data_IF_545375328535
#
_entry.id   IF_545375328535
#
_cell.length_a   1.000
_cell.length_b   1.000
_cell.length_c   1.000
_cell.angle_alpha   90.00
_cell.angle_beta   90.00
_cell.angle_gamma   90.00
#
_symmetry.space_group_name_H-M   'P 1'
#
loop_
_entity.id
_entity.type
_entity.pdbx_description
1 polymer ?
#
# COMPACT_ATOMS: atom_id res chain seq x y z
N UNK A 1 -26.10 -0.31 3.97
CA UNK A 1 -25.61 -1.64 4.84
C UNK A 1 -23.70 -2.18 4.56
N UNK A 2 -23.75 -2.43 3.32
CA UNK A 2 -22.39 -2.79 2.95
C UNK A 2 -21.15 -1.60 3.35
N UNK A 3 -21.93 -0.35 3.25
CA UNK A 3 -20.33 0.73 3.68
C UNK A 3 -20.50 1.01 5.35
N UNK A 4 -21.20 0.61 5.94
CA UNK A 4 -21.20 0.59 7.62
C UNK A 4 -20.26 -0.51 7.78
N UNK A 5 -20.58 -1.92 7.55
CA UNK A 5 -19.75 -2.79 7.71
C UNK A 5 -18.23 -2.85 7.38
N UNK A 6 -18.04 -2.24 6.34
CA UNK A 6 -16.82 -1.75 5.81
C UNK A 6 -15.95 -1.06 6.42
N UNK A 7 -16.51 0.53 7.27
CA UNK A 7 -16.45 1.23 7.80
C UNK A 7 -15.67 0.74 9.48
N UNK A 8 -16.87 -0.17 10.05
CA UNK A 8 -16.30 -0.93 11.08
C UNK A 8 -15.28 -1.70 11.22
N UNK A 9 -15.43 -2.58 10.15
CA UNK A 9 -13.76 -3.29 10.02
C UNK A 9 -12.69 -2.62 9.83
N UNK A 10 -12.97 -1.82 9.30
CA UNK A 10 -11.32 -0.81 8.84
C UNK A 10 -10.99 -0.31 10.40
N UNK A 11 -11.93 0.11 10.39
CA UNK A 11 -11.89 1.00 12.25
C UNK A 11 -11.14 0.01 13.26
N UNK A 12 -12.08 -1.17 13.23
CA UNK A 12 -11.25 -2.59 14.30
C UNK A 12 -9.74 -2.78 13.48
N UNK A 13 -9.71 -3.11 12.36
CA UNK A 13 -7.92 -2.89 12.38
C UNK A 13 -6.98 -2.04 12.19
N UNK A 14 -7.72 -1.08 12.29
CA UNK A 14 -6.39 0.37 12.40
C UNK A 14 -6.48 0.34 14.15
N UNK A 15 -7.87 0.31 14.89
CA UNK A 15 -7.30 0.22 16.18
C UNK A 15 -6.62 -0.97 16.58
N UNK A 16 -6.61 -2.04 16.15
CA UNK A 16 -5.98 -3.06 16.90
C UNK A 16 -4.10 -3.06 16.47
N UNK A 17 -4.21 -2.43 14.97
CA UNK A 17 -2.96 -2.32 14.71
C UNK A 17 -1.97 -0.81 15.34
N UNK A 18 -2.68 0.25 15.54
CA UNK A 18 -2.35 0.85 16.38
C UNK A 18 -1.85 0.58 17.64
N UNK A 19 -2.57 -0.01 18.12
CA UNK A 19 -2.32 -0.45 19.41
C UNK A 19 -1.68 -1.49 20.09
N UNK A 20 -1.47 -2.22 18.67
CA UNK A 20 -0.40 -3.63 18.91
C UNK A 20 1.06 -2.89 18.96
N UNK A 21 1.33 -2.19 17.57
CA UNK A 21 2.57 -1.91 16.92
C UNK A 21 3.26 -0.76 17.65
N UNK A 22 2.49 0.17 18.75
CA UNK A 22 3.02 1.33 17.91
C UNK A 22 3.89 2.16 19.53
N UNK A 23 2.83 1.53 20.46
CA UNK A 23 3.11 2.29 21.65
C UNK A 23 3.82 1.82 22.60
N UNK A 24 3.56 0.75 23.08
CA UNK A 24 4.57 -0.11 23.98
C UNK A 24 5.33 -0.74 23.52
N UNK A 25 5.57 -1.70 22.86
CA UNK A 25 6.16 -1.91 22.22
C UNK A 25 7.69 -1.57 21.80
N UNK A 26 7.55 -0.32 20.77
CA UNK A 26 8.68 0.31 20.00
C UNK A 26 9.16 1.28 21.29
N UNK A 27 8.58 1.84 22.20
CA UNK A 27 8.77 2.48 22.78
C UNK A 27 9.72 1.60 24.55
N UNK A 28 9.23 0.56 24.68
CA UNK A 28 9.95 -0.73 25.64
C UNK A 28 11.29 -1.04 25.07
N UNK A 29 11.27 -1.07 23.51
CA UNK A 29 12.87 -1.30 23.03
C UNK A 29 13.73 0.11 23.43
N UNK A 30 13.27 1.09 23.51
CA UNK A 30 14.43 2.12 23.46
C UNK A 30 14.57 2.46 25.49
N UNK A 31 13.20 2.44 25.77
CA UNK A 31 13.40 2.57 27.46
C UNK A 31 14.16 1.06 28.44
N UNK A 32 13.76 -0.02 27.29
CA UNK A 32 15.04 -1.24 27.96
C UNK A 32 16.04 -1.38 27.73
N UNK A 33 16.68 -0.58 26.41
CA UNK A 33 18.16 -0.85 26.06
C UNK A 33 18.98 -0.66 27.19
N UNK A 34 20.31 -2.12 27.29
CA UNK A 34 20.94 -2.10 28.17
C UNK A 34 22.24 -1.56 27.74
N UNK A 35 23.05 -1.39 26.60
CA UNK A 35 23.70 -1.20 26.08
C UNK A 35 24.11 0.16 26.22
N UNK A 36 25.59 0.49 26.36
CA UNK A 36 26.08 2.15 26.59
C UNK A 36 26.01 2.97 25.14
N UNK A 37 25.33 3.67 25.48
CA UNK A 37 25.31 4.96 24.41
C UNK A 37 25.76 6.26 25.03
N UNK A 38 26.70 6.45 24.02
CA UNK A 38 28.00 7.55 24.12
C UNK A 38 27.18 8.76 23.22
N UNK A 39 26.92 9.77 23.97
CA UNK A 39 26.35 10.86 22.80
C UNK A 39 27.35 12.13 23.02
N UNK A 40 28.09 12.13 23.08
CA UNK A 40 29.42 13.31 23.39
C UNK A 40 30.54 12.62 22.35
N UNK A 41 30.98 13.48 21.33
CA UNK A 41 30.82 14.88 21.42
C UNK A 41 28.92 14.98 20.24
N UNK A 42 28.09 15.58 21.17
CA UNK A 42 26.32 15.33 20.27
C UNK A 42 26.47 15.80 18.30
N UNK A 43 28.00 16.85 18.49
CA UNK A 43 27.65 17.27 16.88
C UNK A 43 28.22 16.15 16.13
N UNK A 44 28.63 15.15 16.62
CA UNK A 44 29.17 14.03 15.65
C UNK A 44 27.98 13.38 15.60
N UNK A 45 26.85 13.34 16.13
CA UNK A 45 25.38 12.56 15.84
C UNK A 45 24.76 13.54 15.14
N UNK A 46 24.86 14.93 14.84
CA UNK A 46 24.24 15.92 13.92
C UNK A 46 22.88 16.45 15.42
N UNK A 47 23.12 16.29 16.58
CA UNK A 47 22.74 17.23 17.53
C UNK A 47 22.76 18.44 17.67
N UNK A 48 21.48 19.23 17.76
CA UNK A 48 21.99 20.65 17.73
C UNK A 48 21.69 21.01 19.48
N UNK A 49 22.71 22.07 19.89
CA UNK A 49 23.14 22.65 20.97
C UNK A 49 21.80 22.84 21.62
N UNK A 50 20.85 23.63 21.43
CA UNK A 50 20.08 23.91 21.73
C UNK A 50 18.79 23.07 21.68
N UNK A 51 18.67 21.86 20.95
CA UNK A 51 17.84 20.83 20.97
C UNK A 51 18.46 20.23 22.05
N UNK A 52 19.87 19.72 22.44
CA UNK A 52 20.08 19.20 23.33
C UNK A 52 19.96 19.64 24.85
N UNK A 53 19.90 21.11 24.67
CA UNK A 53 20.11 21.61 26.19
C UNK A 53 18.41 21.31 26.47
N UNK A 54 17.69 21.51 25.91
CA UNK A 54 16.04 21.40 26.25
C UNK A 54 15.70 20.02 26.35
N UNK A 55 16.20 19.16 26.25
CA UNK A 55 16.15 17.52 26.72
C UNK A 55 16.66 17.35 27.51
N UNK A 56 17.64 17.91 28.01
CA UNK A 56 18.83 17.82 29.83
C UNK A 56 17.87 18.55 30.13
N UNK A 57 17.41 20.30 30.16
CA UNK A 57 17.25 20.75 30.83
C UNK A 57 15.47 20.15 31.35
N UNK A 58 15.06 19.93 30.42
CA UNK A 58 13.67 19.30 30.95
C UNK A 58 13.73 17.73 31.61
N UNK A 59 14.96 17.68 31.79
CA UNK A 59 14.63 16.18 32.59
C UNK A 59 14.76 14.55 31.60
N UNK A 60 14.48 14.55 30.66
CA UNK A 60 14.39 13.73 29.60
C UNK A 60 15.92 12.77 29.20
N UNK A 61 15.75 11.61 28.86
CA UNK A 61 16.69 10.94 28.40
C UNK A 61 16.67 11.20 27.14
N UNK A 62 18.15 11.74 26.98
CA UNK A 62 18.80 11.67 25.21
C UNK A 62 18.21 10.61 24.61
N UNK A 63 18.52 9.52 24.73
CA UNK A 63 17.89 8.44 24.29
C UNK A 63 16.28 8.00 23.88
N UNK A 64 15.32 8.78 24.56
CA UNK A 64 13.93 8.59 23.90
C UNK A 64 13.97 10.15 23.31
N UNK A 65 15.15 10.65 22.88
CA UNK A 65 14.42 11.52 21.79
C UNK A 65 15.40 11.82 20.60
N UNK A 66 17.04 11.20 20.61
CA UNK A 66 17.50 10.98 19.57
C UNK A 66 18.22 9.62 19.89
N UNK A 67 18.05 9.26 18.34
CA UNK A 67 18.72 8.47 17.71
C UNK A 67 20.21 8.23 18.07
N UNK A 68 20.91 6.75 18.22
CA UNK A 68 22.13 7.11 18.34
C UNK A 68 22.30 5.92 17.57
N UNK A 69 23.74 5.05 16.64
CA UNK A 69 23.47 4.20 15.42
C UNK A 69 24.39 2.65 16.20
N UNK A 70 24.88 2.89 17.78
CA UNK A 70 24.93 1.67 18.55
C UNK A 70 23.49 0.96 18.81
N UNK A 71 22.16 2.16 18.99
CA UNK A 71 21.15 1.25 19.36
C UNK A 71 20.17 0.44 17.96
N UNK A 72 20.50 1.17 17.22
CA UNK A 72 19.90 1.15 15.42
C UNK A 72 20.82 0.11 15.15
N UNK A 73 21.94 -0.12 15.05
CA UNK A 73 22.68 -1.76 14.88
C UNK A 73 22.12 -2.45 16.02
N UNK A 74 22.14 -2.56 17.42
CA UNK A 74 21.91 -4.13 17.81
C UNK A 74 20.50 -4.17 18.20
N UNK A 75 19.37 -3.09 18.01
CA UNK A 75 17.72 -3.15 17.71
C UNK A 75 17.22 -2.35 16.63
N UNK A 76 17.43 -2.99 15.21
CA UNK A 76 17.21 -2.11 14.28
C UNK A 76 15.96 -1.57 14.01
N UNK A 77 14.47 -2.56 15.03
CA UNK A 77 13.47 -2.00 15.23
C UNK A 77 13.13 -0.52 15.88
N UNK A 78 14.13 0.36 16.66
CA UNK A 78 14.20 1.23 17.16
C UNK A 78 14.45 2.17 16.41
N UNK A 79 14.38 2.00 14.74
CA UNK A 79 14.62 2.61 13.86
C UNK A 79 12.69 3.93 13.84
N UNK A 80 11.79 2.68 13.58
CA UNK A 80 10.49 3.14 13.71
C UNK A 80 10.10 3.65 14.69
N UNK A 81 10.37 3.47 16.31
CA UNK A 81 10.44 4.81 17.39
C UNK A 81 11.06 6.31 16.48
N UNK A 82 12.37 6.56 16.01
CA UNK A 82 12.50 7.79 15.61
C UNK A 82 12.15 8.26 14.48
N UNK A 83 11.87 7.50 13.85
CA UNK A 83 11.69 7.44 12.08
C UNK A 83 9.46 8.19 12.38
N UNK A 84 8.99 7.32 13.09
CA UNK A 84 7.65 8.32 13.57
C UNK A 84 7.60 9.57 14.69
N UNK A 85 8.87 9.54 15.60
CA UNK A 85 8.77 10.94 16.34
C UNK A 85 9.09 11.98 15.19
N UNK A 86 9.77 11.86 14.18
CA UNK A 86 10.26 12.86 13.95
C UNK A 86 9.36 12.99 12.63
N UNK A 87 8.33 12.19 12.22
CA UNK A 87 7.32 12.84 11.38
C UNK A 87 7.53 11.87 9.93
N UNK A 88 8.30 11.28 9.62
CA UNK A 88 8.97 10.61 8.47
C UNK A 88 8.57 9.56 7.92
N UNK A 89 7.84 9.28 6.95
CA UNK A 89 7.12 8.08 5.86
C UNK A 89 8.39 7.40 5.69
N UNK A 90 8.72 5.66 5.87
CA UNK A 90 9.71 4.68 5.25
C UNK A 90 10.26 5.82 3.95
N UNK A 91 9.43 5.82 2.32
CA UNK A 91 9.60 6.32 1.01
C UNK A 91 11.00 7.23 1.45
N UNK A 92 10.72 8.34 2.51
CA UNK A 92 11.10 9.70 2.78
C UNK A 92 12.49 9.37 3.57
N UNK A 93 12.65 8.43 4.27
CA UNK A 93 13.92 7.66 4.55
C UNK A 93 14.66 7.30 3.66
N UNK A 94 14.31 6.38 2.89
CA UNK A 94 15.13 5.97 1.87
C UNK A 94 15.24 6.80 0.81
N UNK A 95 14.48 7.74 0.43
CA UNK A 95 15.40 8.48 -0.66
C UNK A 95 16.10 9.73 0.00
N UNK A 96 16.26 10.12 1.79
CA UNK A 96 17.04 11.04 2.22
C UNK A 96 18.78 10.41 2.71
N UNK A 97 18.25 8.76 3.18
CA UNK A 97 19.35 8.61 3.81
C UNK A 97 19.67 6.84 3.01
N UNK A 98 18.63 5.92 3.84
CA UNK A 98 18.95 4.25 3.02
C UNK A 98 17.44 3.73 3.53
N UNK A 99 17.20 2.50 2.65
CA UNK A 99 15.78 2.07 3.53
C UNK A 99 15.91 1.47 4.39
N UNK A 100 14.85 1.56 5.22
CA UNK A 100 14.62 1.11 6.97
C UNK A 100 13.52 -0.10 7.17
N UNK A 101 13.17 -0.20 5.79
CA UNK A 101 11.66 -1.03 6.10
C UNK A 101 12.23 -2.00 6.48
N UNK A 102 12.95 -2.87 6.25
CA UNK A 102 13.48 -4.64 6.75
C UNK A 102 14.10 -4.41 8.17
N UNK A 103 14.13 -3.29 8.76
CA UNK A 103 14.62 -3.14 9.85
C UNK A 103 13.53 -3.13 11.10
N UNK A 104 12.73 -2.37 10.60
CA UNK A 104 11.39 -2.09 11.22
C UNK A 104 9.90 -3.86 11.08
N UNK A 105 11.05 -4.49 10.81
CA UNK A 105 9.96 -5.28 10.05
C UNK A 105 10.12 -6.81 11.21
N UNK A 106 9.63 -7.13 11.79
CA UNK A 106 9.60 -8.31 13.20
C UNK A 106 10.17 -9.28 12.65
N UNK A 107 9.68 -9.48 11.32
CA UNK A 107 9.55 -10.84 10.49
C UNK A 107 11.11 -10.96 9.40
N UNK A 108 11.76 -10.03 9.47
CA UNK A 108 13.16 -9.82 8.84
C UNK A 108 14.36 -9.42 9.89
N UNK A 109 15.22 -10.50 9.38
CA UNK A 109 16.78 -10.16 10.56
C UNK A 109 17.45 -9.30 9.18
N UNK A 110 17.61 -8.54 9.62
CA UNK A 110 18.30 -6.98 9.27
C UNK A 110 19.85 -6.92 9.96
N UNK A 111 20.51 -7.08 8.84
CA UNK A 111 22.06 -6.72 9.03
C UNK A 111 22.34 -4.99 8.62
N UNK A 112 22.19 -4.76 10.01
CA UNK A 112 22.60 -2.70 10.01
C UNK A 112 23.97 -2.90 10.28
N UNK A 113 25.07 -2.01 9.03
CA UNK A 113 26.19 -1.34 9.21
C UNK A 113 25.93 0.09 10.06
N UNK A 114 27.15 0.01 10.37
CA UNK A 114 27.50 1.81 11.11
C UNK A 114 27.60 2.68 10.45
N UNK A 115 27.97 2.00 9.01
CA UNK A 115 27.64 3.53 8.19
C UNK A 115 26.04 3.98 7.68
N UNK A 116 25.29 2.61 7.64
CA UNK A 116 23.96 2.96 7.48
C UNK A 116 23.14 3.31 8.47
N UNK A 117 23.33 2.60 9.90
CA UNK A 117 23.05 3.42 11.36
C UNK A 117 23.26 4.49 11.50
N UNK A 118 24.41 5.36 11.13
CA UNK A 118 25.01 6.40 11.47
C UNK A 118 24.10 7.27 10.35
N UNK A 119 23.70 7.24 9.34
CA UNK A 119 22.87 7.86 7.77
C UNK A 119 22.03 8.09 8.59
N UNK A 120 21.42 6.89 9.13
CA UNK A 120 20.04 7.07 9.68
C UNK A 120 20.09 8.26 10.62
N UNK A 121 20.82 7.61 11.59
CA UNK A 121 20.79 8.42 12.98
C UNK A 121 20.41 10.18 13.11
N UNK A 122 21.67 10.54 12.07
CA UNK A 122 21.73 11.83 11.55
C UNK A 122 20.45 12.42 11.19
N UNK A 123 19.96 11.79 9.82
CA UNK A 123 18.84 12.11 9.54
C UNK A 123 17.45 12.43 10.79
N UNK A 124 17.53 11.58 11.77
CA UNK A 124 16.36 11.29 12.65
C UNK A 124 16.81 12.58 13.86
N UNK A 125 18.02 12.66 14.15
CA UNK A 125 18.16 13.69 15.15
C UNK A 125 18.00 14.94 14.44
N UNK A 126 18.91 15.35 12.88
CA UNK A 126 18.21 17.02 12.23
C UNK A 126 16.91 17.09 12.18
N UNK A 127 16.25 15.98 12.32
CA UNK A 127 14.65 16.69 11.92
C UNK A 127 14.11 16.48 13.40
N UNK A 128 14.60 15.73 14.64
CA UNK A 128 13.93 15.78 15.91
C UNK A 128 14.19 17.30 16.29
N UNK A 129 15.67 17.78 16.27
CA UNK A 129 16.19 18.78 16.39
C UNK A 129 15.43 20.17 16.29
N UNK A 130 15.29 19.94 14.91
CA UNK A 130 14.25 20.93 13.99
C UNK A 130 12.93 21.01 14.36
N UNK A 131 12.08 19.95 14.90
CA UNK A 131 11.10 19.95 15.39
C UNK A 131 10.96 20.71 17.40
N UNK A 132 12.16 20.58 17.50
CA UNK A 132 12.08 20.42 18.83
C UNK A 132 12.05 22.25 19.19
N UNK A 133 12.95 22.86 18.42
CA UNK A 133 13.50 24.54 18.17
C UNK A 133 12.51 25.08 17.36
N UNK A 134 11.32 24.27 16.79
CA UNK A 134 10.60 25.23 16.08
C UNK A 134 9.28 25.47 17.20
N UNK A 135 9.80 24.68 18.40
CA UNK A 135 8.80 24.85 19.45
C UNK A 135 9.01 25.50 20.74
N UNK A 136 8.88 26.57 21.63
CA UNK A 136 9.26 27.01 22.50
C UNK A 136 8.72 25.57 23.84
N UNK A 137 7.31 25.32 23.59
CA UNK A 137 7.39 24.59 24.43
C UNK A 137 6.51 22.79 24.14
N UNK A 138 7.90 22.65 23.38
CA UNK A 138 8.07 20.87 23.04
C UNK A 138 8.42 20.18 24.52
N UNK A 139 7.50 18.92 24.49
CA UNK A 139 7.93 18.42 25.93
C UNK A 139 7.72 16.80 24.90
N UNK A 140 8.41 15.80 25.49
CA UNK A 140 8.54 14.44 25.12
C UNK A 140 7.22 13.80 24.33
N UNK A 141 5.61 14.38 25.30
CA UNK A 141 4.76 13.85 24.94
C UNK A 141 4.34 14.31 23.98
N UNK A 142 5.06 15.36 22.94
CA UNK A 142 4.63 15.97 21.46
C UNK A 142 5.13 15.37 20.65
N UNK A 143 6.63 14.46 21.23
CA UNK A 143 7.16 13.81 20.59
C UNK A 143 6.52 12.47 20.55
N UNK A 144 5.83 11.73 21.45
CA UNK A 144 4.87 10.69 21.24
C UNK A 144 3.56 10.55 20.34
N UNK A 145 2.83 11.90 20.66
CA UNK A 145 1.83 12.37 19.96
C UNK A 145 2.21 12.34 18.20
N UNK A 146 3.17 12.85 18.09
CA UNK A 146 3.83 12.94 16.89
C UNK A 146 4.04 11.23 16.05
N UNK A 147 4.61 10.62 17.04
CA UNK A 147 4.65 9.15 16.75
C UNK A 147 3.82 8.05 15.86
N UNK A 148 2.24 8.78 17.38
CA UNK A 148 1.16 7.66 16.64
C UNK A 148 0.69 8.55 15.76
N UNK A 149 0.74 9.54 15.18
CA UNK A 149 0.06 10.38 14.32
C UNK A 149 0.94 10.30 12.72
N UNK A 150 2.13 9.58 12.79
CA UNK A 150 2.47 9.75 11.60
C UNK A 150 2.49 8.06 11.17
N UNK A 151 2.25 7.60 12.65
CA UNK A 151 2.06 5.71 11.98
C UNK A 151 0.46 5.28 12.15
N UNK A 152 -0.30 5.95 12.24
CA UNK A 152 -1.73 6.21 11.80
C UNK A 152 -2.02 6.47 10.21
N UNK A 153 -0.88 7.58 9.87
CA UNK A 153 -1.19 7.94 8.33
C UNK A 153 -0.22 6.89 7.84
N UNK A 154 0.44 6.11 7.91
CA UNK A 154 1.21 5.13 7.20
C UNK A 154 0.32 4.12 6.63
N UNK A 155 -0.24 3.83 8.37
CA UNK A 155 -1.48 2.18 8.48
C UNK A 155 -2.41 3.01 7.27
N UNK A 156 -2.69 4.06 7.39
CA UNK A 156 -4.09 4.19 6.15
C UNK A 156 -3.72 4.01 4.53
N UNK A 157 -2.40 4.51 4.55
CA UNK A 157 -1.96 4.22 3.21
C UNK A 157 -1.54 2.59 3.10
N UNK A 158 -1.35 1.74 3.67
CA UNK A 158 -1.60 0.40 4.18
C UNK A 158 -2.61 -0.44 3.79
N UNK A 159 -3.50 -0.01 4.36
CA UNK A 159 -5.07 -0.04 4.49
C UNK A 159 -5.92 0.18 3.12
N UNK A 160 -5.07 1.22 2.24
CA UNK A 160 -5.48 1.11 1.14
C UNK A 160 -4.87 0.51 -0.18
N UNK A 161 -3.61 0.08 0.32
CA UNK A 161 -3.29 -0.24 -0.36
C UNK A 161 -3.71 -2.15 -0.66
N UNK A 162 -4.45 -2.62 1.11
CA UNK A 162 -4.74 -4.06 1.29
C UNK A 162 -6.45 -3.97 0.68
N UNK A 163 -6.68 -2.88 0.60
CA UNK A 163 -8.44 -2.92 0.18
C UNK A 163 -8.44 -2.97 -1.54
N UNK A 164 -7.33 -2.53 -2.28
CA UNK A 164 -6.97 -2.31 -3.47
C UNK A 164 -6.68 -3.72 -4.13
N UNK A 165 -5.51 -4.60 -2.91
CA UNK A 165 -5.33 -5.91 -3.65
C UNK A 165 -6.72 -7.29 -3.01
N UNK A 166 -7.23 -6.74 -2.46
CA UNK A 166 -8.09 -7.69 -1.93
C UNK A 166 -9.29 -7.22 -3.23
N UNK A 167 -9.57 -6.40 -3.85
CA UNK A 167 -10.59 -6.09 -4.78
C UNK A 167 -10.04 -6.51 -6.10
N UNK A 168 -8.47 -6.66 -6.09
CA UNK A 168 -7.96 -7.47 -7.93
C UNK A 168 -8.38 -9.06 -7.38
N UNK A 169 -8.12 -9.58 -6.76
CA UNK A 169 -7.55 -10.80 -5.81
C UNK A 169 -9.46 -11.46 -5.93
N UNK A 170 -10.56 -10.62 -5.64
CA UNK A 170 -11.45 -11.20 -5.71
C UNK A 170 -12.20 -10.93 -6.77
N UNK A 171 -11.80 -10.05 -8.01
CA UNK A 171 -12.02 -10.19 -9.59
C UNK A 171 -11.32 -11.31 -10.15
N UNK A 172 -9.92 -11.24 -10.02
CA UNK A 172 -9.22 -12.50 -10.23
C UNK A 172 -10.04 -13.74 -10.29
N UNK A 173 -9.89 -14.07 -8.96
CA UNK A 173 -10.66 -15.63 -8.26
C UNK A 173 -12.23 -15.45 -8.66
N UNK A 174 -12.79 -15.02 -8.86
CA UNK A 174 -14.22 -14.89 -9.52
C UNK A 174 -14.29 -15.56 -11.09
N UNK A 175 -13.58 -14.33 -11.65
CA UNK A 175 -13.41 -14.77 -13.02
C UNK A 175 -13.25 -16.38 -13.29
N UNK A 176 -12.09 -16.51 -12.63
CA UNK A 176 -11.25 -17.93 -12.62
C UNK A 176 -12.41 -18.98 -12.31
N UNK A 177 -13.33 -18.72 -10.94
CA UNK A 177 -14.42 -19.46 -10.67
C UNK A 177 -15.27 -19.81 -11.78
N UNK A 178 -15.28 -18.76 -12.49
CA UNK A 178 -16.98 -18.89 -13.31
C UNK A 178 -16.41 -19.70 -14.82
N UNK A 179 -15.24 -19.44 -15.13
CA UNK A 179 -14.03 -20.16 -16.47
C UNK A 179 -14.17 -21.58 -15.76
N UNK A 180 -13.94 -21.79 -14.97
CA UNK A 180 -13.32 -23.34 -14.56
C UNK A 180 -15.02 -24.17 -14.50
N UNK A 181 -16.04 -23.52 -13.50
CA UNK A 181 -17.35 -24.01 -13.80
C UNK A 181 -17.78 -24.22 -14.91
N UNK A 182 -17.58 -23.24 -15.91
CA UNK A 182 -17.92 -23.91 -17.15
C UNK A 182 -16.92 -24.81 -18.46
N UNK A 183 -15.93 -25.14 -18.04
CA UNK A 183 -15.07 -25.96 -18.14
C UNK A 183 -14.35 -25.69 -19.17
N UNK A 184 -13.84 -24.25 -19.13
CA UNK A 184 -13.01 -23.48 -19.65
C UNK A 184 -11.80 -23.66 -19.37
N UNK A 185 -11.50 -23.29 -18.10
CA UNK A 185 -9.97 -23.92 -17.56
C UNK A 185 -9.17 -24.89 -18.41
N UNK A 186 -8.28 -25.52 -18.91
CA UNK A 186 -7.77 -26.98 -19.05
C UNK A 186 -6.58 -26.83 -17.42
N UNK A 187 -5.44 -25.29 -17.33
CA UNK A 187 -4.85 -25.71 -16.94
C UNK A 187 -4.51 -24.40 -16.07
N UNK A 188 -3.98 -24.12 -14.51
CA UNK A 188 -3.57 -23.00 -13.98
C UNK A 188 -4.47 -22.56 -12.85
N UNK A 189 -3.69 -22.45 -11.87
CA UNK A 189 -4.44 -21.06 -10.52
C UNK A 189 -4.90 -20.06 -10.48
N UNK A 190 -5.84 -19.28 -9.90
CA UNK A 190 -5.94 -17.96 -9.55
C UNK A 190 -5.11 -16.77 -8.99
N UNK A 191 -4.13 -17.87 -8.72
CA UNK A 191 -2.90 -16.84 -8.15
C UNK A 191 -1.65 -17.29 -8.72
N UNK A 192 -1.48 -17.87 -9.97
CA UNK A 192 -0.29 -18.01 -10.66
C UNK A 192 -0.38 -17.35 -11.76
N UNK A 193 0.95 -16.70 -12.53
CA UNK A 193 1.10 -15.76 -13.55
C UNK A 193 0.04 -16.23 -14.73
N UNK A 194 -0.24 -17.72 -14.99
CA UNK A 194 -0.27 -18.16 -16.24
C UNK A 194 -1.57 -18.74 -16.01
N UNK A 195 -2.90 -19.20 -17.15
CA UNK A 195 -3.91 -19.89 -16.86
C UNK A 195 -4.09 -20.54 -18.27
N UNK A 196 -4.30 -21.58 -17.93
CA UNK A 196 -4.17 -21.94 -19.49
C UNK A 196 -5.60 -22.70 -20.05
N UNK A 197 -6.62 -21.64 -20.75
CA UNK A 197 -8.18 -22.08 -21.01
C UNK A 197 -8.07 -22.71 -22.86
N UNK A 198 -9.61 -22.82 -22.68
CA UNK A 198 -9.80 -23.79 -24.11
C UNK A 198 -9.76 -23.26 -25.17
N UNK A 199 -9.03 -23.63 -26.46
CA UNK A 199 -9.31 -22.99 -28.01
C UNK A 199 -8.58 -22.42 -28.09
N UNK A 200 -7.15 -22.56 -27.21
CA UNK A 200 -5.67 -21.82 -27.58
C UNK A 200 -6.21 -20.34 -26.74
N UNK A 201 -6.95 -19.74 -26.11
CA UNK A 201 -7.14 -18.75 -25.14
C UNK A 201 -6.04 -18.97 -23.87
N UNK A 202 -5.49 -17.80 -23.40
CA UNK A 202 -5.22 -18.21 -21.92
C UNK A 202 -5.12 -16.62 -21.14
N UNK A 203 -5.04 -16.94 -19.94
CA UNK A 203 -5.63 -15.67 -18.68
C UNK A 203 -4.42 -15.51 -18.49
N UNK A 204 -3.42 -14.34 -18.46
CA UNK A 204 -2.31 -14.21 -17.52
C UNK A 204 -2.75 -13.16 -16.45
N UNK A 205 -1.98 -13.28 -15.21
CA UNK A 205 -1.85 -12.33 -14.35
C UNK A 205 -0.64 -11.39 -14.51
N UNK A 206 -0.96 -10.09 -14.26
CA UNK A 206 -0.08 -8.93 -14.51
C UNK A 206 0.18 -7.96 -13.07
N UNK A 207 0.93 -6.94 -13.18
CA UNK A 207 0.76 -5.85 -12.31
C UNK A 207 0.24 -4.92 -13.46
N UNK A 208 0.01 -4.91 -14.30
CA UNK A 208 -0.32 -2.75 -15.11
C UNK A 208 -0.24 -4.39 -16.74
N UNK A 209 -1.24 -4.60 -17.10
CA UNK A 209 -2.70 -4.51 -16.25
C UNK A 209 -2.98 -5.65 -15.31
N UNK A 210 -4.10 -5.93 -14.50
CA UNK A 210 -3.99 -6.89 -13.56
C UNK A 210 -4.76 -8.16 -14.47
N UNK A 211 -5.31 -8.47 -15.35
CA UNK A 211 -5.72 -9.28 -15.69
C UNK A 211 -5.35 -9.24 -17.37
N UNK A 212 -4.86 -10.42 -18.28
CA UNK A 212 -4.83 -9.88 -19.49
C UNK A 212 -5.49 -11.22 -20.25
N UNK A 213 -6.15 -11.73 -21.10
CA UNK A 213 -6.94 -12.63 -22.20
C UNK A 213 -5.72 -12.16 -23.63
N UNK A 214 -5.65 -13.45 -24.20
CA UNK A 214 -4.64 -13.59 -25.12
C UNK A 214 -5.23 -15.04 -25.66
N UNK A 215 -5.42 -14.91 -26.97
CA UNK A 215 -5.62 -15.96 -28.39
C UNK A 215 -4.52 -16.20 -28.77
N UNK A 216 -3.69 -17.13 -28.56
CA UNK A 216 -2.48 -17.36 -29.44
C UNK A 216 -1.50 -16.44 -28.46
N UNK A 217 -0.61 -15.67 -29.67
CA UNK A 217 0.37 -15.34 -29.04
C UNK A 217 -0.23 -13.01 -29.16
N UNK A 218 -1.77 -13.04 -29.71
CA UNK A 218 -2.38 -12.07 -29.68
C UNK A 218 -3.32 -11.48 -28.13
N UNK A 219 -3.01 -9.92 -27.57
CA UNK A 219 -3.52 -9.80 -26.38
C UNK A 219 -4.96 -9.31 -27.36
N UNK A 220 -5.94 -10.18 -26.74
CA UNK A 220 -7.54 -8.97 -27.26
C UNK A 220 -8.16 -8.54 -26.50
N UNK A 221 -7.93 -8.68 -24.52
CA UNK A 221 -8.56 -8.12 -24.00
C UNK A 221 -7.64 -8.11 -22.59
N UNK A 222 -8.15 -6.87 -21.96
CA UNK A 222 -6.90 -6.70 -20.68
C UNK A 222 -8.13 -6.54 -19.21
N UNK A 223 -8.32 -6.54 -18.38
CA UNK A 223 -8.89 -5.90 -17.29
C UNK A 223 -8.00 -5.31 -15.94
N UNK A 224 -8.24 -3.94 -16.13
CA UNK A 224 -7.70 -3.25 -14.77
C UNK A 224 -8.54 -2.71 -13.86
N UNK A 225 -7.97 -3.09 -12.07
CA UNK A 225 -8.63 -3.31 -11.36
C UNK A 225 -8.55 -2.27 -10.12
N UNK A 226 -9.35 -1.11 -10.15
CA UNK A 226 -9.21 0.22 -9.08
C UNK A 226 -10.54 -0.18 -8.07
N UNK A 227 -9.91 -0.62 -7.05
CA UNK A 227 -10.50 -1.00 -6.00
C UNK A 227 -11.25 -0.03 -4.98
N UNK A 228 -10.61 1.22 -5.01
CA UNK A 228 -10.52 2.71 -4.04
C UNK A 228 -11.88 2.82 -4.61
N UNK A 229 -12.71 3.63 -3.44
CA UNK A 229 -14.27 3.40 -3.04
C UNK A 229 -14.60 5.25 -2.61
N UNK A 230 -12.88 5.54 -2.27
CA UNK A 230 -13.46 7.08 -1.85
C UNK A 230 -13.50 8.02 -3.49
N UNK A 231 -14.22 8.70 -3.39
CA UNK A 231 -14.50 9.64 -4.55
C UNK A 231 -13.69 10.62 -4.99
N UNK A 232 -12.85 11.34 -3.85
CA UNK A 232 -11.81 12.43 -4.49
C UNK A 232 -10.76 11.85 -5.02
N UNK A 233 -10.18 9.98 -5.01
CA UNK A 233 -9.37 9.37 -5.89
C UNK A 233 -9.74 9.13 -6.57
N UNK A 234 -11.11 9.39 -7.39
CA UNK A 234 -11.45 8.26 -8.76
C UNK A 234 -10.48 8.77 -9.46
N UNK A 235 -10.51 10.45 -10.12
CA UNK A 235 -9.45 10.64 -11.30
C UNK A 235 -8.26 10.31 -11.07
N UNK A 236 -7.59 10.14 -9.80
CA UNK A 236 -6.07 9.75 -9.76
C UNK A 236 -5.96 8.24 -10.40
N UNK A 237 -7.11 7.50 -9.89
CA UNK A 237 -7.27 5.80 -9.86
C UNK A 237 -7.62 5.79 -11.41
N UNK A 238 -8.31 6.26 -12.36
CA UNK A 238 -8.33 6.54 -13.77
C UNK A 238 -7.28 7.20 -14.69
N UNK A 239 -6.48 7.84 -14.29
CA UNK A 239 -5.18 8.87 -14.73
C UNK A 239 -3.67 6.86 -14.77
N UNK A 240 -3.80 6.30 -13.37
CA UNK A 240 -3.43 5.46 -13.22
C UNK A 240 -3.71 4.16 -14.30
N UNK A 241 -5.44 4.10 -14.24
CA UNK A 241 -5.95 2.52 -15.06
C UNK A 241 -5.67 2.68 -16.62
N UNK A 242 -5.41 4.29 -17.30
CA UNK A 242 -4.93 4.92 -18.52
C UNK A 242 -3.50 4.55 -18.41
N UNK A 243 -2.83 4.82 -17.95
CA UNK A 243 -1.30 4.85 -17.95
C UNK A 243 -1.09 2.92 -17.96
N UNK A 244 -1.62 2.18 -17.40
CA UNK A 244 -1.73 0.61 -17.59
C UNK A 244 -2.29 0.20 -18.85
N UNK A 245 -3.04 1.07 -19.46
CA UNK A 245 -3.43 0.34 -21.11
C UNK A 245 -2.83 1.02 -21.73
N UNK A 246 -2.15 1.90 -21.78
CA UNK A 246 -0.90 2.36 -22.91
C UNK A 246 0.05 1.40 -22.74
N UNK A 247 0.27 0.19 -22.32
CA UNK A 247 1.22 -1.12 -22.34
C UNK A 247 0.35 -2.09 -22.99
N UNK A 248 -1.25 -1.60 -23.42
CA UNK A 248 -1.79 -2.55 -24.01
C UNK A 248 -1.43 -2.42 -25.59
N UNK A 249 -1.83 -3.73 -26.60
CA UNK A 249 -1.56 -3.00 -28.20
C UNK A 249 -3.11 -2.39 -28.64
N UNK A 250 -3.21 -1.66 -29.19
CA UNK A 250 -3.86 -0.91 -30.12
C UNK A 250 -5.40 -1.15 -30.60
N UNK A 251 -5.27 -3.05 -30.81
CA UNK A 251 -6.33 -4.26 -31.21
C UNK A 251 -7.14 -4.54 -29.88
N UNK A 252 -6.49 -4.44 -28.49
CA UNK A 252 -7.07 -5.14 -27.23
C UNK A 252 -7.92 -4.05 -26.84
N UNK A 253 -9.04 -4.69 -26.66
CA UNK A 253 -9.92 -4.09 -25.68
C UNK A 253 -10.11 -4.35 -23.97
N UNK A 254 -9.57 -2.46 -24.08
CA UNK A 254 -9.42 -2.30 -22.30
C UNK A 254 -11.01 -2.46 -21.61
N UNK A 255 -10.91 -3.06 -20.62
CA UNK A 255 -12.15 -2.91 -19.26
C UNK A 255 -11.06 -2.46 -18.12
N UNK A 256 -11.95 -1.42 -17.35
CA UNK A 256 -11.90 -1.32 -16.15
C UNK A 256 -12.74 -1.33 -15.02
N UNK A 257 -12.38 -2.19 -14.03
CA UNK A 257 -13.38 -2.45 -13.05
C UNK A 257 -12.74 -1.03 -12.01
N UNK A 258 -14.10 -0.61 -11.47
CA UNK A 258 -13.78 0.80 -10.75
C UNK A 258 -14.57 0.43 -9.48
N UNK A 259 -13.82 0.70 -7.98
CA UNK A 259 -14.65 0.94 -7.10
C UNK A 259 -15.83 1.92 -6.62
N UNK A 260 -15.40 2.87 -7.90
CA UNK A 260 -16.30 3.95 -7.60
C UNK A 260 -16.25 4.93 -8.78
N UNK A 261 -16.91 4.91 -9.38
CA UNK A 261 -17.54 6.07 -10.71
C UNK A 261 -17.90 7.38 -10.28
N UNK A 262 -17.15 8.76 -10.73
CA UNK A 262 -17.99 9.97 -10.50
C UNK A 262 -18.02 10.01 -11.69
N UNK A 263 -19.41 11.39 -11.78
CA UNK A 263 -19.79 11.84 -12.88
C UNK A 263 -18.48 12.42 -13.75
N UNK A 264 -17.24 13.12 -13.14
CA UNK A 264 -16.04 14.15 -13.81
C UNK A 264 -15.76 12.54 -14.58
N UNK A 265 -15.46 11.53 -13.84
CA UNK A 265 -14.56 10.21 -14.41
C UNK A 265 -15.51 9.16 -15.56
N UNK A 266 -16.67 9.27 -15.18
CA UNK A 266 -17.75 8.97 -16.47
C UNK A 266 -17.58 9.96 -17.78
N UNK A 267 -17.33 11.62 -17.66
CA UNK A 267 -17.47 11.89 -18.89
C UNK A 267 -15.98 12.04 -19.35
N UNK A 268 -14.71 11.61 -18.62
CA UNK A 268 -13.59 11.42 -18.70
C UNK A 268 -13.14 10.05 -19.68
N UNK A 269 -14.40 9.17 -19.45
CA UNK A 269 -14.11 7.91 -20.26
C UNK A 269 -14.98 7.63 -21.39
N UNK A 270 -16.45 8.80 -20.99
CA UNK A 270 -17.10 9.01 -22.43
C UNK A 270 -15.88 9.64 -23.37
N UNK A 271 -15.20 10.47 -22.97
CA UNK A 271 -14.10 10.83 -23.69
C UNK A 271 -12.93 10.12 -24.56
N UNK A 272 -12.72 9.58 -23.67
CA UNK A 272 -11.82 8.79 -24.09
C UNK A 272 -12.62 7.53 -25.06
N UNK A 273 -13.08 6.28 -24.83
CA UNK A 273 -14.57 6.05 -25.85
C UNK A 273 -13.78 4.41 -26.12
N UNK A 274 -12.86 4.05 -25.61
CA UNK A 274 -12.00 2.74 -25.53
C UNK A 274 -11.96 1.91 -24.50
N UNK A 275 -12.36 2.77 -22.93
CA UNK A 275 -12.53 2.17 -22.25
C UNK A 275 -13.70 1.19 -21.81
N UNK A 276 -13.95 0.16 -21.74
CA UNK A 276 -15.67 -0.03 -21.25
C UNK A 276 -15.50 -0.17 -19.54
N UNK A 277 -16.13 0.37 -18.92
CA UNK A 277 -16.27 0.70 -17.43
C UNK A 277 -17.46 -0.04 -16.78
N UNK A 278 -16.77 -0.91 -15.73
CA UNK A 278 -17.97 -1.62 -14.43
C UNK A 278 -17.53 -1.24 -13.27
N UNK A 279 -18.46 -1.18 -12.40
CA UNK A 279 -18.55 -1.63 -11.27
C UNK A 279 -17.67 -2.43 -10.49
N UNK A 280 -16.95 -2.26 -9.16
CA UNK A 280 -16.15 -3.07 -8.33
C UNK A 280 -17.45 -4.23 -8.26
N UNK A 281 -18.63 -3.14 -7.21
CA UNK A 281 -19.99 -4.33 -7.39
C UNK A 281 -20.69 -4.68 -8.30
N UNK A 282 -20.97 -5.01 -9.27
CA UNK A 282 -21.59 -5.30 -10.44
C UNK A 282 -20.66 -6.53 -10.69
N UNK A 283 -18.82 -6.51 -11.04
CA UNK A 283 -18.28 -7.62 -10.68
C UNK A 283 -18.43 -9.03 -9.92
N UNK A 284 -18.35 -8.19 -8.64
CA UNK A 284 -17.69 -9.36 -7.28
C UNK A 284 -19.58 -9.71 -6.82
N UNK A 285 -20.52 -9.23 -7.14
CA UNK A 285 -22.02 -9.76 -6.82
C UNK A 285 -22.88 -10.68 -7.70
N UNK A 286 -23.27 -11.35 -7.51
CA UNK A 286 -24.55 -11.97 -7.93
C UNK A 286 -25.07 -11.25 -8.52
N UNK A 287 -25.69 -11.48 -10.30
CA UNK A 287 -26.61 -10.22 -10.63
C UNK A 287 -26.44 -9.82 -12.28
N UNK A 288 -27.44 -8.50 -12.11
CA UNK A 288 -27.10 -8.52 -13.94
C UNK A 288 -25.94 -7.47 -14.21
N UNK A 289 -25.13 -7.06 -13.14
CA UNK A 289 -24.16 -6.73 -13.08
C UNK A 289 -23.04 -7.72 -13.62
N UNK A 290 -22.91 -8.80 -13.40
CA UNK A 290 -21.95 -10.09 -13.59
C UNK A 290 -22.12 -10.15 -14.68
N UNK A 291 -23.36 -10.47 -14.68
CA UNK A 291 -23.90 -11.12 -16.38
C UNK A 291 -23.40 -10.13 -17.56
N UNK A 292 -23.63 -9.02 -17.38
CA UNK A 292 -23.41 -7.79 -17.98
C UNK A 292 -21.58 -7.84 -18.81
N UNK A 293 -20.66 -7.97 -17.55
CA UNK A 293 -19.79 -8.29 -17.53
C UNK A 293 -19.27 -9.42 -18.00
N UNK A 294 -19.38 -10.49 -17.81
CA UNK A 294 -19.02 -11.86 -18.80
C UNK A 294 -19.23 -11.96 -20.23
N UNK A 295 -21.01 -11.10 -20.32
CA UNK A 295 -20.98 -11.37 -21.70
C UNK A 295 -20.10 -10.48 -22.65
N UNK A 296 -19.90 -9.00 -21.88
CA UNK A 296 -18.89 -8.14 -22.52
C UNK A 296 -17.36 -8.76 -22.48
N UNK A 297 -16.94 -9.35 -21.90
CA UNK A 297 -15.38 -10.39 -21.85
C UNK A 297 -15.88 -11.23 -23.02
N UNK A 298 -16.21 -12.34 -22.24
CA UNK A 298 -16.03 -13.41 -23.17
C UNK A 298 -16.96 -13.91 -23.87
N UNK A 299 -18.56 -13.45 -24.49
CA UNK A 299 -19.06 -13.27 -25.52
C UNK A 299 -18.81 -11.97 -26.44
N UNK A 300 -19.10 -10.96 -26.06
CA UNK A 300 -18.66 -10.21 -27.27
C UNK A 300 -17.01 -9.63 -27.66
N UNK A 301 -16.19 -9.83 -26.71
CA UNK A 301 -14.70 -9.52 -26.59
C UNK A 301 -13.83 -10.71 -27.40
N UNK A 302 -13.72 -11.50 -26.01
CA UNK A 302 -12.70 -12.87 -26.25
C UNK A 302 -13.11 -13.99 -27.23
N UNK A 303 -14.70 -13.41 -27.17
CA UNK A 303 -15.23 -15.16 -27.75
C UNK A 303 -15.14 -16.53 -27.58
N UNK A 304 -14.45 -16.60 -26.61
CA UNK A 304 -14.62 -18.00 -26.02
C UNK A 304 -15.80 -18.34 -25.76
N UNK A 305 -17.23 -17.84 -25.54
CA UNK A 305 -18.48 -18.65 -25.25
C UNK A 305 -19.31 -18.39 -26.69
N UNK A 306 -20.08 -19.06 -27.05
CA UNK A 306 -20.89 -19.01 -28.11
C UNK A 306 -21.96 -18.58 -27.96
N UNK A 307 -22.50 -18.77 -27.13
CA UNK A 307 -24.09 -18.04 -26.74
C UNK A 307 -24.21 -17.00 -25.71
N UNK A 308 -25.11 -15.85 -25.55
CA UNK A 308 -24.91 -15.55 -24.26
C UNK A 308 -25.33 -15.92 -22.94
N UNK A 309 -24.47 -15.24 -21.88
CA UNK A 309 -24.03 -15.23 -20.52
C UNK A 309 -25.72 -15.41 -19.68
N UNK A 310 -26.45 -16.00 -19.21
CA UNK A 310 -27.56 -15.76 -18.79
C UNK A 310 -27.24 -15.96 -16.81
N UNK A 311 -28.00 -15.40 -15.81
CA UNK A 311 -28.21 -16.29 -14.77
C UNK A 311 -29.73 -17.05 -14.74
N UNK A 312 -29.20 -18.45 -14.26
CA UNK A 312 -30.66 -19.23 -14.12
C UNK A 312 -30.90 -19.12 -12.90
#
# INVERSE_FOLDING_TARGET
MADLDSAINRSIILSDRITRRTDVYVRSLVDQFDGKLDFEPIEDLMISRNAWNHVVTSNYEPRQVFAHPVMLMAVPETSAYYRNMAMLPLKRVSDLAVGVESWESPTKSARVTEERATKVAHLYNVVNCSIIEGRTDWTLQNGYRNMIANMGIGLDGTMRNIIGQDADNMVKTRVFDWLTANGLVIDGDPFEDFTELAEGYSMRYGSEPDIEFWLDDTMVASVEVKGGRDPAGALERLGAATKSFDNTPSSCVNFLVAGVITAEMQRRLDAIGTIRVFTLDDVIRDGVGWYAFLNEVFHHVVRITDSTITGE
#
